data_IF_075122370987
#
_entry.id   IF_075122370987
#
_cell.length_a   1.000
_cell.length_b   1.000
_cell.length_c   1.000
_cell.angle_alpha   90.00
_cell.angle_beta   90.00
_cell.angle_gamma   90.00
#
_symmetry.space_group_name_H-M   'P 1'
#
loop_
_entity.id
_entity.type
_entity.pdbx_description
1 polymer ?
#
# COMPACT_ATOMS: atom_id res chain seq x y z
N UNK A 1 18.69 15.87 20.11
CA UNK A 1 18.38 15.80 18.80
C UNK A 1 18.68 14.31 18.64
N UNK A 2 17.33 13.44 18.66
CA UNK A 2 17.64 12.09 18.20
C UNK A 2 16.97 12.40 16.53
N UNK A 3 17.99 12.16 15.69
CA UNK A 3 17.73 11.71 14.31
C UNK A 3 16.88 10.23 14.41
N UNK A 4 15.37 10.68 13.75
CA UNK A 4 14.72 9.69 13.65
C UNK A 4 14.85 9.27 11.50
N UNK A 5 15.59 7.94 11.68
CA UNK A 5 15.82 7.77 9.95
C UNK A 5 14.73 6.66 9.66
N UNK A 6 14.43 7.23 8.57
CA UNK A 6 12.82 7.04 7.60
C UNK A 6 13.36 6.19 6.40
N UNK A 7 12.91 5.02 6.06
CA UNK A 7 13.30 4.14 4.80
C UNK A 7 12.21 4.48 4.15
N UNK A 8 12.43 5.57 3.24
CA UNK A 8 11.84 6.03 1.94
C UNK A 8 12.14 4.96 1.13
N UNK A 9 11.19 3.91 1.27
CA UNK A 9 10.94 2.71 -0.24
C UNK A 9 9.96 3.29 -1.03
N UNK A 10 10.37 2.74 -2.62
CA UNK A 10 9.31 2.59 -3.80
C UNK A 10 9.66 1.51 -3.96
N UNK A 11 8.88 0.33 -4.29
CA UNK A 11 8.52 -0.86 -5.21
C UNK A 11 7.47 -1.13 -5.48
N UNK A 12 7.11 -2.21 -7.10
CA UNK A 12 6.37 -2.36 -7.16
C UNK A 12 6.01 -4.06 -7.47
N UNK A 13 5.08 -4.55 -7.03
CA UNK A 13 4.47 -5.78 -7.31
C UNK A 13 3.11 -6.04 -8.34
N UNK A 14 3.37 -7.76 -8.57
CA UNK A 14 2.49 -8.03 -9.44
C UNK A 14 1.67 -8.74 -8.71
N UNK A 15 0.84 -8.34 -8.49
CA UNK A 15 -1.01 -9.30 -7.89
C UNK A 15 -2.21 -9.70 -8.73
N UNK A 16 -2.49 -10.67 -8.53
CA UNK A 16 -3.46 -11.59 -8.97
C UNK A 16 -4.93 -10.93 -8.23
N UNK A 17 -5.18 -9.99 -8.99
CA UNK A 17 -6.59 -9.26 -8.50
C UNK A 17 -8.28 -9.81 -9.77
N UNK A 18 -8.93 -9.92 -9.42
CA UNK A 18 -10.26 -10.36 -9.89
C UNK A 18 -9.55 -11.15 -11.60
N UNK A 19 -8.87 -12.23 -11.32
CA UNK A 19 -9.06 -13.19 -12.17
C UNK A 19 -7.42 -12.64 -12.67
N UNK A 20 -7.01 -11.20 -12.86
CA UNK A 20 -6.00 -10.37 -13.81
C UNK A 20 -4.94 -10.26 -12.69
N UNK A 21 -3.77 -9.88 -13.28
CA UNK A 21 -2.83 -9.87 -12.93
C UNK A 21 -2.32 -7.89 -13.17
N UNK A 22 -2.63 -7.22 -11.89
CA UNK A 22 -2.47 -6.07 -12.12
C UNK A 22 -0.76 -5.75 -11.07
N UNK A 23 -0.44 -4.62 -11.74
CA UNK A 23 0.92 -3.98 -11.44
C UNK A 23 0.17 -2.85 -10.14
N UNK A 24 1.21 -3.27 -9.14
CA UNK A 24 0.73 -2.44 -8.07
C UNK A 24 1.79 -1.64 -7.57
N UNK A 25 2.18 -0.61 -7.36
CA UNK A 25 3.15 0.58 -7.21
C UNK A 25 3.01 1.24 -5.78
N UNK A 26 4.01 0.73 -4.61
CA UNK A 26 3.75 1.29 -3.59
C UNK A 26 5.31 2.02 -2.90
N UNK A 27 4.95 3.60 -2.19
CA UNK A 27 5.61 4.33 -1.72
C UNK A 27 5.29 4.77 -0.10
N UNK A 28 6.16 3.98 0.36
CA UNK A 28 6.45 4.56 2.08
C UNK A 28 6.88 5.75 2.32
N UNK A 29 6.02 6.54 3.07
CA UNK A 29 6.56 8.13 3.58
C UNK A 29 6.05 7.93 4.58
N UNK A 30 6.57 9.25 5.47
CA UNK A 30 6.39 9.73 6.31
C UNK A 30 5.12 10.88 6.44
N UNK A 31 3.91 10.30 7.04
CA UNK A 31 2.74 11.94 7.62
C UNK A 31 3.33 12.65 8.13
N UNK A 32 2.88 14.01 8.56
CA UNK A 32 3.25 14.70 9.37
C UNK A 32 2.78 14.63 11.19
N UNK A 33 2.48 13.25 11.19
CA UNK A 33 2.16 12.73 12.21
C UNK A 33 2.95 11.76 12.56
N UNK A 34 4.48 11.76 12.08
CA UNK A 34 5.31 10.65 12.31
C UNK A 34 4.38 9.07 12.53
N UNK A 35 3.46 8.92 11.35
CA UNK A 35 2.68 7.48 10.76
C UNK A 35 3.28 7.56 10.08
N UNK A 36 3.94 5.73 10.12
CA UNK A 36 4.37 4.95 8.59
C UNK A 36 2.88 5.00 7.69
N UNK A 37 3.21 5.98 6.62
CA UNK A 37 2.38 5.53 5.48
C UNK A 37 2.74 4.93 4.08
N UNK A 38 2.08 3.87 3.39
CA UNK A 38 2.37 3.73 2.00
C UNK A 38 1.25 3.76 1.13
N UNK A 39 1.44 4.96 0.15
CA UNK A 39 0.60 5.10 -1.16
C UNK A 39 0.75 4.09 -1.77
N UNK A 40 -0.09 3.35 -2.22
CA UNK A 40 -0.50 2.38 -3.37
C UNK A 40 -1.79 2.62 -4.46
N UNK A 41 -1.03 2.51 -5.71
CA UNK A 41 -0.79 3.14 -6.81
C UNK A 41 -1.59 1.91 -7.61
N UNK A 42 -2.61 1.81 -8.83
CA UNK A 42 -3.07 0.57 -9.24
C UNK A 42 -3.86 1.53 -10.82
N UNK A 43 -3.85 0.63 -11.76
CA UNK A 43 -4.88 1.36 -12.98
C UNK A 43 -6.04 -0.13 -12.93
N UNK A 44 -7.19 0.64 -13.17
CA UNK A 44 -8.23 -0.26 -13.32
C UNK A 44 -8.19 -1.10 -14.96
N UNK A 45 -8.98 -1.37 -15.68
CA UNK A 45 -9.60 -1.93 -17.08
C UNK A 45 -9.87 -0.84 -17.78
N UNK A 46 -10.62 0.34 -17.29
CA UNK A 46 -10.47 1.23 -18.21
C UNK A 46 -9.65 2.18 -18.45
N UNK A 47 -8.19 2.00 -17.21
CA UNK A 47 -7.13 2.89 -17.36
C UNK A 47 -7.33 3.95 -16.56
N UNK A 48 -8.06 4.22 -15.43
CA UNK A 48 -8.27 5.13 -14.71
C UNK A 48 -7.64 4.36 -13.62
N UNK A 49 -6.81 5.72 -12.96
CA UNK A 49 -5.77 5.26 -11.76
C UNK A 49 -6.42 5.57 -10.54
N UNK A 50 -6.44 4.58 -9.83
CA UNK A 50 -7.24 4.06 -8.25
C UNK A 50 -5.33 4.63 -7.29
N UNK A 51 -5.51 5.58 -6.82
CA UNK A 51 -4.44 5.68 -5.73
C UNK A 51 -4.78 5.58 -4.34
N UNK A 52 -4.74 4.82 -3.40
CA UNK A 52 -5.26 4.75 -1.90
C UNK A 52 -4.24 4.59 -0.59
N UNK A 53 -4.18 5.07 0.07
CA UNK A 53 -3.23 4.41 1.23
C UNK A 53 -3.21 3.51 2.01
N UNK A 54 -1.97 2.80 2.65
CA UNK A 54 -1.97 1.65 4.01
C UNK A 54 -1.29 2.65 5.19
N UNK A 55 -1.72 2.54 6.40
CA UNK A 55 -1.34 2.99 7.31
C UNK A 55 -1.05 1.79 8.70
N UNK A 56 -0.07 2.09 9.14
CA UNK A 56 0.49 0.86 9.63
C UNK A 56 -0.02 1.22 11.20
N UNK A 57 -1.29 0.20 11.78
CA UNK A 57 -2.02 0.00 12.76
C UNK A 57 -0.64 -0.71 13.95
N UNK A 58 -1.23 -1.15 15.15
CA UNK A 58 -0.52 -2.19 16.27
C UNK A 58 -0.84 -3.69 15.43
N UNK A 59 -1.61 -3.91 15.19
CA UNK A 59 -2.20 -5.27 14.18
C UNK A 59 -1.52 -5.68 12.72
N UNK A 60 -0.75 -4.62 12.48
CA UNK A 60 -0.52 -4.57 10.85
C UNK A 60 -0.92 -3.49 9.82
N UNK A 61 -0.39 -3.22 8.97
CA UNK A 61 -0.97 -2.19 7.65
C UNK A 61 -2.49 -2.81 7.22
N UNK A 62 -3.10 -1.83 7.05
CA UNK A 62 -4.20 -1.57 6.84
C UNK A 62 -5.03 -0.66 5.84
N UNK A 63 -5.80 -0.86 4.74
CA UNK A 63 -6.26 0.16 3.95
C UNK A 63 -6.87 1.24 4.93
N UNK A 64 -6.51 2.67 4.43
CA UNK A 64 -7.64 3.74 4.99
C UNK A 64 -8.95 4.14 4.85
N UNK A 65 -8.70 3.69 3.32
CA UNK A 65 -10.02 4.62 2.63
C UNK A 65 -11.18 3.01 2.86
N UNK A 66 -12.40 3.30 2.65
CA UNK A 66 -13.43 2.13 3.00
C UNK A 66 -14.22 2.54 1.69
N UNK A 67 -14.02 3.20 0.51
CA UNK A 67 -14.97 3.52 -0.77
C UNK A 67 -13.57 2.82 -1.81
N UNK A 68 -13.11 1.90 -1.91
CA UNK A 68 -12.55 1.28 -2.85
C UNK A 68 -13.18 0.18 -4.08
N UNK A 69 -12.65 -0.61 -5.10
CA UNK A 69 -13.58 -1.62 -5.87
C UNK A 69 -13.04 -2.88 -4.85
N UNK A 70 -14.02 -4.21 -4.90
CA UNK A 70 -13.81 -5.15 -3.77
C UNK A 70 -12.78 -5.62 -4.52
N UNK A 71 -12.22 -6.40 -5.34
CA UNK A 71 -10.69 -6.45 -5.82
C UNK A 71 -9.38 -5.78 -4.93
N UNK A 72 -9.95 -4.84 -4.72
CA UNK A 72 -8.79 -4.41 -4.04
C UNK A 72 -8.82 -4.54 -2.48
N UNK A 73 -10.17 -4.31 -1.92
CA UNK A 73 -10.77 -4.89 -0.51
C UNK A 73 -9.84 -6.05 -0.25
N UNK A 74 -10.35 -7.32 -1.54
CA UNK A 74 -9.86 -8.92 -0.93
C UNK A 74 -8.52 -8.59 -0.99
N UNK A 75 -7.42 -8.29 -1.44
CA UNK A 75 -6.65 -8.19 -1.69
C UNK A 75 -5.45 -7.40 -0.19
N UNK A 76 -6.20 -7.13 0.65
CA UNK A 76 -5.35 -6.06 1.64
C UNK A 76 -4.31 -6.87 2.73
N UNK A 77 -4.93 -8.36 2.98
CA UNK A 77 -3.74 -9.18 3.90
C UNK A 77 -2.63 -9.50 2.21
N UNK A 78 -2.63 -9.21 1.41
CA UNK A 78 -1.65 -9.65 0.47
C UNK A 78 -0.56 -8.17 0.24
N UNK A 79 -1.51 -6.96 0.45
CA UNK A 79 -0.88 -5.65 0.30
C UNK A 79 0.12 -5.52 1.81
N UNK A 80 -0.62 -6.38 3.01
CA UNK A 80 0.03 -6.04 4.43
C UNK A 80 1.26 -7.08 4.26
N UNK A 81 0.93 -8.79 3.90
CA UNK A 81 2.39 -9.33 3.60
C UNK A 81 3.65 -8.74 2.68
N UNK A 82 3.14 -7.74 1.14
CA UNK A 82 4.10 -7.39 1.16
C UNK A 82 4.85 -6.17 1.74
N UNK A 83 4.23 -5.52 2.51
CA UNK A 83 4.50 -4.31 2.86
C UNK A 83 5.65 -4.97 4.45
N UNK A 84 5.13 -6.15 5.24
CA UNK A 84 6.03 -6.77 6.31
C UNK A 84 7.02 -7.12 5.44
N UNK A 85 7.43 -7.96 4.55
CA UNK A 85 8.62 -8.24 3.58
C UNK A 85 9.77 -7.30 3.35
N UNK A 86 8.84 -6.01 2.54
CA UNK A 86 9.80 -5.20 1.99
C UNK A 86 10.49 -3.80 2.81
N UNK A 87 9.55 -3.65 3.70
CA UNK A 87 10.15 -2.93 4.65
C UNK A 87 10.89 -3.55 5.96
N UNK A 88 11.08 -4.35 6.16
CA UNK A 88 12.30 -5.18 7.02
C UNK A 88 13.36 -4.45 7.03
#
# INVERSE_FOLDING_TARGET
MKLEFFKNIQFTKLIKAEGRLREFNFRNHLSALQKDICSVNVTDDRGNRIVFEMQKLDTGWKIAETQLPVWILENENNFKQLLEEELK
#
